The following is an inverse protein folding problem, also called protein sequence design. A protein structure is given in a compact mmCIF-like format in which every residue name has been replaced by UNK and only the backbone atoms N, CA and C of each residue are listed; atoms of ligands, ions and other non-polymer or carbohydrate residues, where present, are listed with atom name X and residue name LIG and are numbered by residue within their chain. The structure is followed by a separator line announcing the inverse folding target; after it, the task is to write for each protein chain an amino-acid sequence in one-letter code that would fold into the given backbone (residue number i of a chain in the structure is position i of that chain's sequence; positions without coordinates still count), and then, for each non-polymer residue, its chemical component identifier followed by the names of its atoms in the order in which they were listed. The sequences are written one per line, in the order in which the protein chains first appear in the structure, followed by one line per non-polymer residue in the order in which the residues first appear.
data_IF_751492097531
#
_entry.id   IF_751492097531
#
_cell.length_a   1.000
_cell.length_b   1.000
_cell.length_c   1.000
_cell.angle_alpha   90.00
_cell.angle_beta   90.00
_cell.angle_gamma   90.00
#
_symmetry.space_group_name_H-M   'P 1'
#
loop_
_entity.id
_entity.type
_entity.pdbx_description
1 polymer ?
#
# COMPACT_ATOMS: atom_id res chain seq x y z
N UNK A 1 13.36 -23.14 2.57
CA UNK A 1 13.88 -22.54 2.71
C UNK A 1 13.89 -21.49 1.24
N UNK A 2 14.47 -22.21 -0.25
CA UNK A 2 14.33 -21.62 -1.29
C UNK A 2 12.59 -21.37 -1.48
N UNK A 3 11.60 -22.04 -1.07
CA UNK A 3 10.32 -21.35 -1.56
C UNK A 3 9.65 -20.04 -0.31
N UNK A 4 10.37 -19.96 0.67
CA UNK A 4 10.12 -18.59 1.39
C UNK A 4 10.11 -17.69 0.58
N UNK A 5 11.76 -17.02 -0.20
CA UNK A 5 11.80 -16.43 -0.81
C UNK A 5 11.14 -16.21 -1.92
N UNK A 6 10.71 -17.05 -2.78
CA UNK A 6 10.01 -17.35 -4.20
C UNK A 6 8.97 -16.79 -3.75
N UNK A 7 8.62 -17.63 -2.46
CA UNK A 7 6.87 -16.67 -1.83
C UNK A 7 6.99 -15.01 -1.96
N UNK A 8 7.70 -14.32 -1.00
CA UNK A 8 7.90 -13.41 -1.17
C UNK A 8 8.36 -12.36 -2.41
N UNK A 9 9.02 -13.14 -3.08
CA UNK A 9 9.51 -12.39 -4.48
C UNK A 9 8.32 -12.38 -5.41
N UNK A 10 7.28 -13.13 -5.51
CA UNK A 10 5.93 -13.42 -6.02
C UNK A 10 4.97 -12.16 -5.37
N UNK A 11 4.83 -12.07 -4.20
CA UNK A 11 3.78 -11.33 -3.87
C UNK A 11 4.76 -9.52 -3.71
N UNK A 12 6.00 -9.46 -4.32
CA UNK A 12 6.60 -8.14 -4.53
C UNK A 12 6.09 -7.80 -6.17
N UNK A 13 6.69 -8.90 -6.75
CA UNK A 13 6.29 -8.81 -8.40
C UNK A 13 4.85 -8.42 -8.41
N UNK A 14 4.01 -9.18 -7.93
CA UNK A 14 2.37 -8.65 -7.85
C UNK A 14 2.10 -7.45 -7.64
N UNK A 15 2.64 -6.94 -6.42
CA UNK A 15 2.31 -5.55 -6.12
C UNK A 15 2.73 -4.31 -6.77
N UNK A 16 4.00 -4.98 -7.51
CA UNK A 16 4.72 -3.89 -8.30
C UNK A 16 4.04 -3.71 -10.21
N UNK A 17 3.52 -4.88 -10.47
CA UNK A 17 2.76 -4.76 -11.25
C UNK A 17 1.33 -3.98 -11.34
N UNK A 18 0.32 -3.95 -10.06
CA UNK A 18 -0.85 -3.67 -9.80
C UNK A 18 -0.53 -1.89 -9.37
N UNK A 19 0.77 -1.62 -8.87
CA UNK A 19 0.62 -0.39 -8.61
C UNK A 19 1.28 0.41 -9.98
N UNK A 20 2.16 -0.46 -10.69
CA UNK A 20 3.11 -0.04 -12.09
C UNK A 20 3.37 1.39 -12.28
N UNK A 21 3.61 2.10 -11.24
CA UNK A 21 4.42 3.17 -10.54
C UNK A 21 5.34 2.95 -9.56
N UNK A 22 5.99 4.38 -9.62
CA UNK A 22 5.94 4.54 -7.67
C UNK A 22 5.14 4.63 -6.76
N UNK A 23 5.13 4.55 -5.68
CA UNK A 23 4.52 4.18 -4.91
C UNK A 23 3.23 6.16 -4.69
N UNK A 24 4.19 7.15 -4.86
CA UNK A 24 3.50 8.42 -4.63
C UNK A 24 2.81 8.75 -5.87
N UNK A 25 3.32 8.21 -6.58
CA UNK A 25 2.71 8.59 -8.33
C UNK A 25 1.71 7.63 -8.10
N UNK A 26 1.35 6.71 -7.89
CA UNK A 26 0.49 5.40 -7.72
C UNK A 26 -0.60 5.83 -6.57
N UNK A 27 -0.15 6.70 -5.41
CA UNK A 27 -1.02 7.18 -4.86
C UNK A 27 -2.02 8.70 -5.62
N UNK A 28 -1.18 9.54 -6.02
CA UNK A 28 -2.00 10.39 -6.24
C UNK A 28 -2.54 10.52 -7.74
N UNK A 29 -2.46 9.17 -8.53
CA UNK A 29 -3.26 8.55 -9.48
C UNK A 29 -4.99 8.20 -8.66
N UNK A 30 -4.53 7.47 -7.52
CA UNK A 30 -6.03 7.19 -7.15
C UNK A 30 -7.37 8.21 -6.56
N UNK A 31 -6.19 9.01 -6.19
CA UNK A 31 -6.42 10.69 -5.59
C UNK A 31 -7.31 10.92 -6.88
N UNK A 32 -6.64 11.47 -8.05
CA UNK A 32 -6.85 12.05 -9.35
C UNK A 32 -8.32 11.35 -9.61
N UNK A 33 -7.94 9.60 -9.83
CA UNK A 33 -9.34 9.38 -10.14
C UNK A 33 -10.79 9.52 -9.24
N UNK A 34 -10.43 9.48 -8.01
CA UNK A 34 -11.57 10.29 -6.64
C UNK A 34 -12.09 11.50 -7.13
N UNK A 35 -11.69 12.51 -7.76
CA UNK A 35 -11.62 14.08 -7.79
C UNK A 35 -11.86 14.67 -9.70
N UNK A 36 -11.68 13.72 -10.43
CA UNK A 36 -11.08 14.60 -11.70
C UNK A 36 -11.82 13.25 -12.95
N UNK A 37 -12.02 11.72 -12.33
CA UNK A 37 -12.44 11.17 -12.83
C UNK A 37 -14.21 10.57 -13.29
N UNK A 38 -14.43 11.04 -14.48
CA UNK A 38 -15.77 11.55 -14.30
C UNK A 38 -16.92 9.96 -13.83
N UNK A 39 -16.41 8.54 -14.22
CA UNK A 39 -16.72 7.50 -13.70
C UNK A 39 -16.90 7.10 -12.11
N UNK A 40 -15.56 7.42 -11.65
CA UNK A 40 -15.09 7.21 -10.16
C UNK A 40 -15.01 7.81 -9.12
N UNK A 41 -15.42 9.60 -10.20
CA UNK A 41 -15.75 10.97 -9.12
C UNK A 41 -16.43 10.55 -7.89
N UNK A 42 -15.90 10.68 -6.31
CA UNK A 42 -16.64 10.75 -5.32
C UNK A 42 -16.69 9.23 -4.87
N UNK A 43 -16.51 8.24 -5.49
CA UNK A 43 -17.30 6.74 -5.40
C UNK A 43 -15.55 6.45 -4.42
N UNK A 44 -16.15 6.19 -3.09
CA UNK A 44 -15.16 5.58 -1.92
C UNK A 44 -14.58 3.97 -2.79
N UNK A 45 -15.38 3.50 -3.60
CA UNK A 45 -14.41 2.70 -3.83
C UNK A 45 -13.17 2.62 -4.81
N UNK A 46 -13.16 3.61 -5.09
CA UNK A 46 -11.45 4.29 -5.78
C UNK A 46 -10.70 3.87 -4.48
N UNK A 47 -10.69 3.81 -3.15
CA UNK A 47 -9.54 3.73 -2.24
C UNK A 47 -10.17 2.56 -1.19
N UNK A 48 -11.00 1.72 -1.21
CA UNK A 48 -11.56 0.91 -0.78
C UNK A 48 -11.07 -1.16 -1.71
N UNK A 49 -11.45 -0.39 -2.71
CA UNK A 49 -11.03 -1.58 -3.73
C UNK A 49 -9.31 -2.47 -3.87
N UNK A 50 -8.62 -0.90 -4.01
CA UNK A 50 -7.59 -1.26 -3.97
C UNK A 50 -6.74 -1.77 -2.65
N UNK A 51 -7.51 -0.99 -1.43
CA UNK A 51 -7.07 -1.59 0.01
C UNK A 51 -7.19 -2.44 0.18
N UNK A 52 -8.57 -3.35 -0.16
CA UNK A 52 -9.15 -4.85 -0.20
C UNK A 52 -7.66 -6.06 -0.90
N UNK A 53 -7.32 -5.52 -1.79
CA UNK A 53 -6.13 -5.99 -2.48
C UNK A 53 -4.91 -5.93 -1.76
N UNK A 54 -4.74 -5.16 -1.33
CA UNK A 54 -3.34 -4.88 -0.90
C UNK A 54 -3.01 -5.29 0.67
N UNK A 55 -4.65 -5.38 1.26
CA UNK A 55 -4.53 -6.22 2.33
C UNK A 55 -4.48 -7.65 2.42
N UNK A 56 -4.63 -8.25 1.41
CA UNK A 56 -4.50 -9.73 0.80
C UNK A 56 -2.94 -9.97 0.90
N UNK A 57 -2.66 -9.00 0.02
CA UNK A 57 -0.81 -9.48 0.12
C UNK A 57 -0.49 -9.09 0.90
N UNK A 58 -0.65 -7.88 2.41
CA UNK A 58 -0.10 -7.69 3.22
C UNK A 58 -0.12 -9.14 4.18
N UNK A 59 -1.35 -9.37 4.28
CA UNK A 59 -1.68 -11.12 5.17
C UNK A 59 -0.34 -12.21 4.26
N UNK A 60 -0.60 -12.52 3.44
CA UNK A 60 0.24 -13.59 2.91
C UNK A 60 1.52 -12.72 2.86
N UNK A 61 2.39 -11.65 2.78
CA UNK A 61 3.86 -11.25 3.61
C UNK A 61 3.79 -11.65 5.29
N UNK A 62 2.90 -11.28 5.49
CA UNK A 62 3.07 -11.65 7.17
C UNK A 62 3.37 -13.29 7.29
N UNK A 63 2.47 -13.76 6.38
CA UNK A 63 2.87 -15.26 6.92
C UNK A 63 4.13 -15.64 6.08
N UNK A 64 4.51 -15.29 5.39
CA UNK A 64 5.85 -15.55 4.66
C UNK A 64 6.90 -15.15 5.78
N UNK A 65 7.22 -13.87 6.48
CA UNK A 65 7.90 -13.43 7.47
C UNK A 65 7.87 -14.18 8.88
N UNK A 66 6.79 -14.70 9.40
CA UNK A 66 6.21 -15.44 10.15
C UNK A 66 6.97 -16.98 10.16
N UNK A 67 6.84 -17.61 8.64
CA UNK A 67 7.68 -18.96 8.32
C UNK A 67 8.97 -18.62 8.33
N UNK A 68 9.58 -17.41 8.08
CA UNK A 68 10.86 -17.10 8.02
C UNK A 68 11.23 -17.07 9.80
N UNK A 69 10.72 -16.34 10.52
CA UNK A 69 11.11 -16.27 11.87
C UNK A 69 10.83 -17.60 12.58
N UNK A 70 10.14 -18.50 12.16
CA UNK A 70 10.32 -19.86 12.34
C UNK A 70 11.35 -20.80 12.17
N UNK A 71 11.81 -20.66 10.96
CA UNK A 71 12.72 -21.26 10.34
C UNK A 71 14.05 -20.84 10.35
N UNK A 72 14.41 -19.41 10.34
CA UNK A 72 15.28 -19.12 10.84
C UNK A 72 15.81 -18.75 12.18
N UNK A 73 14.60 -17.74 12.44
CA UNK A 73 14.76 -16.58 13.78
C UNK A 73 14.95 -15.35 12.93
N UNK A 74 15.88 -14.86 13.62
CA UNK A 74 15.99 -12.99 13.45
C UNK A 74 17.68 -12.54 13.06
N UNK A 75 17.43 -13.27 11.12
CA UNK A 75 18.30 -13.10 10.32
C UNK A 75 18.56 -11.85 9.61
N UNK A 76 19.68 -11.66 9.25
CA UNK A 76 19.79 -10.42 8.17
C UNK A 76 18.99 -10.69 7.16
N UNK A 77 18.71 -11.88 7.02
CA UNK A 77 17.69 -12.58 5.42
C UNK A 77 16.30 -11.95 5.92
N UNK A 78 15.73 -12.12 7.33
CA UNK A 78 14.66 -11.75 7.97
C UNK A 78 14.32 -10.45 7.37
N UNK A 79 15.28 -9.80 7.93
CA UNK A 79 15.56 -8.07 7.91
C UNK A 79 15.42 -7.43 6.82
N UNK A 80 16.09 -8.22 5.50
CA UNK A 80 16.21 -7.92 4.10
C UNK A 80 13.98 -8.54 3.70
N UNK A 81 14.33 -8.96 3.78
CA UNK A 81 12.26 -9.67 3.42
C UNK A 81 11.55 -8.55 4.34
N UNK A 82 11.45 -8.46 5.69
CA UNK A 82 10.53 -7.16 5.67
C UNK A 82 11.14 -6.39 5.33
N UNK A 83 12.33 -6.07 4.96
CA UNK A 83 12.52 -4.46 4.39
C UNK A 83 11.82 -4.27 2.55
N UNK A 84 12.19 -4.94 2.32
CA UNK A 84 11.40 -5.57 0.48
C UNK A 84 10.01 -5.37 0.87
N UNK A 85 9.16 -5.61 1.81
CA UNK A 85 8.47 -5.44 2.10
C UNK A 85 7.19 -4.45 2.78
N UNK A 86 8.62 -3.80 2.68
CA UNK A 86 7.84 -1.91 3.14
C UNK A 86 7.10 -1.06 2.41
N UNK A 87 7.55 -1.66 0.80
CA UNK A 87 6.88 -0.52 0.15
C UNK A 87 4.91 -0.83 0.18
N UNK A 88 4.49 -2.38 0.22
CA UNK A 88 3.59 -2.39 0.23
C UNK A 88 2.79 -1.69 1.83
N UNK A 89 3.35 -2.11 2.48
CA UNK A 89 3.01 -1.41 4.04
C UNK A 89 2.26 0.15 3.95
N UNK A 90 3.77 0.69 3.19
CA UNK A 90 3.67 2.13 2.92
C UNK A 90 2.34 2.91 2.41
N UNK A 91 2.39 1.97 0.63
CA UNK A 91 1.30 2.12 -0.06
C UNK A 91 -0.03 1.82 0.66
N UNK A 92 -0.26 0.77 1.74
CA UNK A 92 -1.87 0.65 2.35
C UNK A 92 -1.67 1.43 3.34
N UNK A 93 -1.23 2.37 3.67
CA UNK A 93 -0.49 3.50 5.24
C UNK A 93 -1.20 4.63 4.29
N UNK A 94 -0.60 5.40 2.96
CA UNK A 94 -1.33 6.35 2.06
C UNK A 94 -2.39 6.23 1.60
N UNK A 95 -2.86 5.10 1.51
CA UNK A 95 -4.27 4.83 0.92
C UNK A 95 -5.56 5.39 1.76
N UNK A 96 -5.19 4.80 3.38
CA UNK A 96 -5.67 4.07 4.63
C UNK A 96 -5.76 5.64 4.77
N UNK A 97 -4.53 6.90 5.04
CA UNK A 97 -4.89 8.06 5.08
C UNK A 97 -6.20 9.19 4.23
N UNK A 98 -5.95 8.80 3.25
CA UNK A 98 -6.60 9.72 2.47
C UNK A 98 -7.89 9.31 2.41
N UNK A 99 -8.19 7.71 2.39
CA UNK A 99 -9.65 7.02 2.82
C UNK A 99 -10.57 7.35 3.97
N UNK A 100 -9.75 7.34 4.98
CA UNK A 100 -10.36 8.77 6.52
C UNK A 100 -10.55 9.98 6.45
N UNK A 101 -9.87 10.58 5.52
CA UNK A 101 -10.51 11.75 5.01
C UNK A 101 -11.15 12.18 4.20
N UNK A 102 -11.78 11.28 3.64
CA UNK A 102 -12.27 10.95 2.52
C UNK A 102 -13.76 10.97 3.26
N UNK A 103 -14.20 10.33 3.91
CA UNK A 103 -15.15 9.88 4.92
C UNK A 103 -16.09 11.11 5.66
N UNK A 104 -14.80 12.14 5.94
CA UNK A 104 -15.16 13.59 6.24
C UNK A 104 -15.49 14.13 5.34
N UNK A 105 -15.52 14.12 3.78
CA UNK A 105 -15.85 14.46 2.77
C UNK A 105 -15.02 14.92 2.16
N UNK A 106 -14.96 15.42 0.84
CA UNK A 106 -14.05 15.76 -0.17
C UNK A 106 -12.74 17.22 0.00
N UNK A 107 -13.51 17.94 1.13
CA UNK A 107 -13.04 19.36 1.45
C UNK A 107 -11.96 18.92 2.90
N UNK A 108 -12.37 17.81 3.31
CA UNK A 108 -11.17 17.47 4.48
C UNK A 108 -10.06 16.94 3.74
N UNK A 109 -10.26 15.79 2.83
CA UNK A 109 -9.14 15.77 1.89
C UNK A 109 -8.08 16.96 1.03
N UNK A 110 -9.19 17.97 0.63
CA UNK A 110 -8.76 19.03 -0.05
C UNK A 110 -7.12 19.89 0.54
N UNK A 111 -8.11 19.91 2.06
CA UNK A 111 -7.35 20.84 3.27
C UNK A 111 -5.94 19.48 3.41
N UNK A 112 -6.29 18.82 3.76
CA UNK A 112 -5.55 18.08 3.94
C UNK A 112 -4.08 18.14 3.09
N UNK A 113 -4.31 17.83 2.38
CA UNK A 113 -3.05 17.87 0.37
C UNK A 113 -2.61 19.48 1.17
N UNK A 114 -3.42 20.41 0.72
CA UNK A 114 -3.15 21.70 0.99
C UNK A 114 -2.22 22.10 2.12
N UNK A 115 -2.26 21.64 2.87
CA UNK A 115 -1.72 21.93 4.12
C UNK A 115 -0.61 20.91 4.49
N UNK A 116 -0.36 20.08 3.24
CA UNK A 116 0.72 18.73 3.13
C UNK A 116 0.72 18.19 4.37
N UNK A 117 -0.28 17.86 4.69
CA UNK A 117 -0.88 16.75 6.08
C UNK A 117 -0.51 15.24 5.82
N UNK A 118 -0.73 15.09 4.43
CA UNK A 118 -0.79 13.54 4.02
C UNK A 118 0.37 12.61 4.16
N UNK A 119 0.32 11.20 4.41
CA UNK A 119 1.36 10.47 4.79
C UNK A 119 2.81 11.11 3.86
N UNK A 120 2.27 10.36 2.62
CA UNK A 120 3.12 10.32 1.68
C UNK A 120 3.59 11.76 1.63
N UNK A 121 3.35 13.23 2.06
CA UNK A 121 4.28 14.39 1.60
C UNK A 121 4.68 14.45 2.16
N UNK A 122 5.13 14.09 4.02
CA UNK A 122 5.92 13.65 5.10
C UNK A 122 7.53 12.50 4.70
N UNK A 123 7.22 11.86 3.85
CA UNK A 123 7.78 10.43 3.73
C UNK A 123 9.67 10.88 2.51
#
# INVERSE_FOLDING_TARGET
MIAICVRAKHIEVDFQAFITSDLVTYTKSVMHRYFCDHTMQGLIDVFTVPLDRLYKWRDAYETVLAEALQAEGCTPRRAALQKAGQPLTDTIRYLEDIWCLVIDGPGALCDAYSKKTLAWQWS
#
